data_IF_284958224939
#
_entry.id   IF_284958224939
#
_cell.length_a   1.000
_cell.length_b   1.000
_cell.length_c   1.000
_cell.angle_alpha   90.00
_cell.angle_beta   90.00
_cell.angle_gamma   90.00
#
_symmetry.space_group_name_H-M   'P 1'
#
loop_
_entity.id
_entity.type
_entity.pdbx_description
1 polymer ?
#
# COMPACT_ATOMS: atom_id res chain seq x y z
N UNK A 1 -1.60 17.64 26.23
CA UNK A 1 -1.41 16.58 26.50
C UNK A 1 0.38 15.90 26.47
N UNK A 2 0.68 15.07 26.84
CA UNK A 2 1.93 14.96 27.80
C UNK A 2 2.88 13.99 26.39
N UNK A 3 3.59 14.71 25.38
CA UNK A 3 4.44 14.35 24.53
C UNK A 3 5.22 13.17 24.02
N UNK A 4 5.70 13.67 25.99
CA UNK A 4 7.57 13.10 26.18
C UNK A 4 8.20 12.00 26.68
N UNK A 5 6.74 10.32 26.57
CA UNK A 5 7.15 9.29 26.25
C UNK A 5 6.68 7.94 25.70
N UNK A 6 6.94 8.54 24.61
CA UNK A 6 6.95 7.01 23.42
C UNK A 6 8.46 6.34 23.41
N UNK A 7 8.59 5.73 24.17
CA UNK A 7 9.24 4.49 23.99
C UNK A 7 9.05 3.52 23.06
N UNK A 8 9.09 3.03 22.40
CA UNK A 8 8.94 1.89 21.05
C UNK A 8 9.11 0.64 21.25
N UNK A 9 8.39 -0.39 22.50
CA UNK A 9 8.78 -1.39 22.82
C UNK A 9 8.96 -2.63 22.17
N UNK A 10 10.23 -3.16 21.97
CA UNK A 10 10.63 -3.88 20.87
C UNK A 10 10.37 -5.10 21.37
N UNK A 11 9.18 -5.42 22.51
CA UNK A 11 9.08 -7.07 23.08
C UNK A 11 8.97 -8.30 22.35
N UNK A 12 8.05 -7.90 21.49
CA UNK A 12 7.49 -8.69 19.99
C UNK A 12 8.10 -8.75 18.66
N UNK A 13 9.11 -7.97 18.26
CA UNK A 13 9.49 -7.31 17.54
C UNK A 13 10.44 -8.58 16.27
N UNK A 14 10.14 -8.48 15.19
CA UNK A 14 11.18 -9.26 14.69
C UNK A 14 12.81 -8.97 14.70
N UNK A 15 13.16 -9.59 15.52
CA UNK A 15 14.92 -9.74 15.96
C UNK A 15 15.42 -9.31 14.91
N UNK A 16 15.77 -9.24 13.78
CA UNK A 16 16.77 -9.41 12.97
C UNK A 16 16.61 -7.70 11.80
N UNK A 17 15.10 -7.68 11.51
CA UNK A 17 14.53 -6.10 11.63
C UNK A 17 14.97 -5.35 12.75
N UNK A 18 14.94 -5.75 13.90
CA UNK A 18 15.12 -4.56 15.23
C UNK A 18 17.01 -4.11 14.57
N UNK A 19 17.48 -5.65 14.46
CA UNK A 19 19.05 -5.48 14.75
C UNK A 19 19.63 -4.36 13.61
N UNK A 20 18.79 -4.29 12.17
CA UNK A 20 19.24 -3.63 11.34
C UNK A 20 19.27 -2.66 11.12
N UNK A 21 17.79 -2.04 11.82
CA UNK A 21 17.62 -0.42 12.29
C UNK A 21 18.71 0.04 12.91
N UNK A 22 18.53 -0.48 14.15
CA UNK A 22 19.84 -0.45 15.01
C UNK A 22 20.95 0.35 14.56
N UNK A 23 21.46 -1.18 13.55
CA UNK A 23 22.80 -1.00 12.96
C UNK A 23 22.56 0.20 11.68
N UNK A 24 21.73 0.38 11.28
CA UNK A 24 21.42 1.93 10.38
C UNK A 24 21.67 2.90 11.06
N UNK A 25 21.10 3.17 12.21
CA UNK A 25 20.68 4.54 13.10
C UNK A 25 22.37 4.73 13.70
N UNK A 26 23.09 3.51 14.53
CA UNK A 26 24.41 3.63 14.44
C UNK A 26 25.13 4.00 13.61
N UNK A 27 25.30 3.83 12.30
CA UNK A 27 26.44 4.19 11.09
C UNK A 27 25.46 6.19 10.98
N UNK A 28 24.43 6.61 10.70
CA UNK A 28 24.15 7.84 9.85
C UNK A 28 23.44 8.90 10.97
N UNK A 29 23.04 8.17 12.61
CA UNK A 29 22.19 9.02 13.34
C UNK A 29 20.88 8.77 12.79
N UNK A 30 19.92 9.70 13.89
CA UNK A 30 18.19 9.14 13.67
C UNK A 30 18.18 9.24 12.43
N UNK A 31 17.35 8.36 11.87
CA UNK A 31 16.59 8.22 10.75
C UNK A 31 15.04 8.76 10.39
N UNK A 32 14.37 9.60 9.25
CA UNK A 32 13.18 9.59 9.43
C UNK A 32 12.52 8.76 9.32
N UNK A 33 11.01 9.36 10.05
CA UNK A 33 10.17 8.31 10.53
C UNK A 33 9.47 7.02 9.18
N UNK A 34 9.71 8.11 7.53
CA UNK A 34 9.23 7.23 6.21
C UNK A 34 10.63 6.09 6.20
N UNK A 35 11.62 6.29 6.60
CA UNK A 35 12.77 5.31 6.28
C UNK A 35 12.53 4.48 7.17
N UNK A 36 11.73 4.93 8.75
CA UNK A 36 11.44 3.50 9.52
C UNK A 36 10.53 2.62 9.02
N UNK A 37 9.18 3.75 8.84
CA UNK A 37 8.17 2.63 7.66
C UNK A 37 8.38 1.79 6.82
N UNK A 38 9.74 2.50 5.92
CA UNK A 38 10.04 1.56 5.05
C UNK A 38 10.77 0.28 4.96
N UNK A 39 11.62 0.22 6.28
CA UNK A 39 12.33 -0.87 6.76
C UNK A 39 11.43 -1.47 7.71
N UNK A 40 10.10 -1.42 8.41
CA UNK A 40 9.20 -2.12 9.17
C UNK A 40 8.29 -2.62 7.66
N UNK A 41 7.83 -1.91 7.11
CA UNK A 41 6.97 -2.61 6.26
C UNK A 41 7.74 -3.30 4.89
N UNK A 42 8.40 -2.89 4.81
CA UNK A 42 8.99 -3.44 2.81
C UNK A 42 10.05 -4.00 2.68
N UNK A 43 11.15 -4.08 3.83
CA UNK A 43 12.60 -4.82 3.72
C UNK A 43 11.89 -6.20 3.16
N UNK A 44 13.31 -6.18 1.99
CA UNK A 44 12.46 -7.66 1.42
C UNK A 44 12.40 -9.10 2.19
N UNK A 45 13.13 -9.05 3.28
CA UNK A 45 13.05 -9.97 4.29
C UNK A 45 12.25 -10.30 5.35
N UNK A 46 12.10 -9.15 6.08
CA UNK A 46 11.52 -8.92 6.74
C UNK A 46 10.12 -8.06 7.23
N UNK A 47 10.29 -7.07 6.25
CA UNK A 47 9.38 -6.30 6.32
C UNK A 47 7.88 -7.25 6.32
N UNK A 48 6.73 -5.95 7.25
CA UNK A 48 5.59 -6.92 7.23
C UNK A 48 4.77 -7.40 6.32
N UNK A 49 4.90 -6.59 4.99
CA UNK A 49 4.18 -7.30 3.40
C UNK A 49 5.08 -8.60 2.62
N UNK A 50 6.21 -8.39 2.91
CA UNK A 50 7.47 -9.10 2.26
C UNK A 50 7.81 -10.16 3.45
N UNK A 51 7.84 -10.37 4.62
CA UNK A 51 8.13 -11.40 5.34
C UNK A 51 7.21 -12.81 5.40
N UNK A 52 5.70 -12.39 4.23
CA UNK A 52 4.72 -13.83 4.37
C UNK A 52 3.78 -13.71 5.96
N UNK A 53 4.57 -13.09 6.75
CA UNK A 53 3.74 -12.87 8.33
C UNK A 53 1.97 -11.87 8.21
N UNK A 54 2.50 -11.32 7.00
CA UNK A 54 1.03 -10.07 7.03
C UNK A 54 0.37 -11.19 6.56
N UNK A 55 -1.08 -11.55 7.63
CA UNK A 55 -2.01 -11.98 7.18
C UNK A 55 -3.35 -10.62 7.51
N UNK A 56 -4.24 -10.77 6.55
CA UNK A 56 -4.99 -9.88 6.36
C UNK A 56 -6.77 -10.41 6.43
N UNK A 57 -7.93 -10.00 7.21
CA UNK A 57 -8.93 -11.04 7.32
C UNK A 57 -9.24 -11.42 8.52
N UNK A 58 -10.47 -12.06 9.01
CA UNK A 58 -10.78 -12.46 10.21
C UNK A 58 -9.62 -13.39 11.22
N UNK A 59 -8.56 -13.57 10.67
CA UNK A 59 -7.36 -14.83 11.97
C UNK A 59 -6.31 -13.72 11.17
N UNK A 60 -6.36 -12.67 11.03
CA UNK A 60 -5.47 -11.51 10.50
C UNK A 60 -5.04 -10.09 11.17
N UNK A 61 -4.33 -8.91 10.93
CA UNK A 61 -4.15 -7.94 11.54
C UNK A 61 -5.01 -7.28 11.52
N UNK A 62 -5.61 -7.06 10.57
CA UNK A 62 -7.17 -5.82 9.73
C UNK A 62 -7.53 -6.64 9.21
N UNK A 63 -8.68 -6.00 8.67
CA UNK A 63 -10.00 -5.82 7.51
C UNK A 63 -10.05 -4.98 6.32
N UNK A 64 -10.00 -5.38 5.30
CA UNK A 64 -10.03 -4.60 4.60
C UNK A 64 -11.40 -4.92 3.80
N UNK A 65 -11.97 -3.68 2.81
CA UNK A 65 -13.33 -3.84 2.19
C UNK A 65 -13.36 -5.60 1.79
N UNK A 66 -12.41 -5.59 0.58
CA UNK A 66 -12.43 -6.94 0.19
C UNK A 66 -12.67 -8.41 0.76
N UNK A 67 -12.20 -7.84 2.66
CA UNK A 67 -12.74 -9.08 3.13
C UNK A 67 -14.07 -9.39 3.99
N UNK A 68 -14.66 -8.47 3.43
CA UNK A 68 -16.42 -8.43 3.99
C UNK A 68 -16.97 -9.51 3.06
N UNK A 69 -16.81 -9.57 1.26
CA UNK A 69 -17.54 -10.20 0.53
C UNK A 69 -17.51 -9.21 -0.83
N UNK A 70 -17.75 -10.25 -2.03
CA UNK A 70 -17.55 -10.03 -3.38
C UNK A 70 -18.31 -8.46 -3.69
N UNK A 71 -19.71 -8.46 -2.75
CA UNK A 71 -19.71 -7.14 -3.72
C UNK A 71 -19.29 -5.65 -3.73
N UNK A 72 -18.31 -5.33 -3.33
CA UNK A 72 -17.13 -4.30 -3.38
C UNK A 72 -16.31 -4.61 -4.69
N UNK A 73 -15.83 -5.83 -4.75
CA UNK A 73 -15.21 -6.51 -6.26
C UNK A 73 -16.43 -6.03 -7.35
N UNK A 74 -17.61 -6.81 -7.31
CA UNK A 74 -18.56 -6.58 -8.41
C UNK A 74 -18.84 -5.11 -8.73
N UNK A 75 -18.91 -4.28 -7.49
CA UNK A 75 -19.24 -2.28 -7.58
C UNK A 75 -17.99 -2.26 -8.61
N UNK A 76 -17.57 -2.36 -8.02
CA UNK A 76 -16.16 -1.63 -9.07
C UNK A 76 -16.17 -3.01 -10.32
N UNK A 77 -16.20 -3.86 -10.60
CA UNK A 77 -16.44 -4.75 -11.76
C UNK A 77 -17.65 -3.64 -13.23
N UNK A 78 -18.32 -3.78 -12.39
CA UNK A 78 -19.22 -2.79 -12.65
C UNK A 78 -19.12 -1.53 -13.24
N UNK A 79 -18.54 -0.77 -12.49
CA UNK A 79 -17.18 0.42 -12.64
C UNK A 79 -16.52 0.69 -14.28
N UNK A 80 -15.81 -0.08 -13.56
CA UNK A 80 -14.59 -0.60 -14.97
C UNK A 80 -15.59 -0.93 -16.40
N UNK A 81 -16.13 -1.51 -16.02
CA UNK A 81 -17.58 -2.10 -17.55
C UNK A 81 -17.96 -0.46 -17.94
N UNK A 82 -18.41 0.42 -16.93
CA UNK A 82 -18.82 1.60 -17.92
C UNK A 82 -17.60 2.33 -18.27
N UNK A 83 -16.29 2.23 -17.63
CA UNK A 83 -15.48 3.10 -17.87
C UNK A 83 -14.94 2.79 -18.98
N UNK A 84 -14.66 1.41 -19.93
CA UNK A 84 -14.46 0.84 -21.31
C UNK A 84 -15.68 1.36 -22.23
N UNK A 85 -17.05 1.36 -21.71
CA UNK A 85 -18.09 1.67 -22.79
C UNK A 85 -17.47 3.36 -22.99
N UNK A 86 -17.23 4.18 -22.20
CA UNK A 86 -17.12 5.69 -22.15
C UNK A 86 -15.73 5.67 -22.74
N UNK A 87 -14.59 4.70 -22.92
CA UNK A 87 -13.49 5.15 -23.57
C UNK A 87 -13.80 4.34 -24.91
N UNK A 88 -14.89 4.11 -25.39
CA UNK A 88 -15.41 3.58 -27.17
C UNK A 88 -14.61 2.40 -26.98
N UNK A 89 -15.00 1.28 -26.18
CA UNK A 89 -15.08 0.09 -26.21
C UNK A 89 -13.30 -0.71 -27.05
N UNK A 90 -12.34 0.32 -26.09
CA UNK A 90 -10.91 0.11 -26.45
C UNK A 90 -10.48 -1.51 -26.46
N UNK A 91 -9.83 -2.29 -27.24
CA UNK A 91 -9.56 -3.43 -27.68
C UNK A 91 -8.56 -3.88 -26.68
N UNK A 92 -7.52 -3.49 -26.35
CA UNK A 92 -6.45 -3.48 -25.09
C UNK A 92 -6.72 -2.60 -24.19
N UNK A 93 -7.71 -3.15 -23.36
CA UNK A 93 -8.22 -2.23 -21.80
C UNK A 93 -7.19 -2.99 -21.40
N UNK A 94 -6.53 -2.36 -19.75
CA UNK A 94 -6.00 -2.95 -19.15
C UNK A 94 -6.74 -2.72 -17.78
N UNK A 95 -6.83 -3.03 -16.61
CA UNK A 95 -7.17 -3.02 -15.20
C UNK A 95 -5.66 -3.49 -14.43
N UNK A 96 -5.44 -2.04 -13.84
CA UNK A 96 -4.04 -2.45 -13.46
C UNK A 96 -4.25 -2.11 -11.94
N UNK A 97 -4.36 -3.31 -11.05
CA UNK A 97 -4.13 -3.12 -9.34
C UNK A 97 -2.77 -3.17 -9.05
N UNK A 98 -2.33 -2.60 -7.83
CA UNK A 98 -1.45 -2.09 -7.62
C UNK A 98 -1.13 -2.30 -6.08
N UNK A 99 -0.62 -3.43 -5.24
CA UNK A 99 -1.08 -3.98 -4.06
C UNK A 99 -2.31 -4.92 -3.79
N UNK A 100 -2.49 -5.88 -4.79
CA UNK A 100 -3.39 -6.98 -4.88
C UNK A 100 -3.79 -7.98 -3.65
N UNK A 101 -2.60 -7.79 -2.61
CA UNK A 101 -2.72 -9.04 -1.44
C UNK A 101 -2.86 -9.80 -2.22
N UNK A 102 -3.56 -10.84 -1.54
CA UNK A 102 -4.21 -12.37 -2.07
C UNK A 102 -4.95 -12.61 -3.32
N UNK A 103 -4.96 -11.21 -4.01
CA UNK A 103 -6.02 -11.53 -5.66
C UNK A 103 -7.11 -11.88 -5.08
N UNK A 104 -7.85 -11.83 -4.22
CA UNK A 104 -9.24 -12.05 -3.89
C UNK A 104 -10.18 -10.90 -5.07
N UNK A 105 -9.74 -9.78 -4.94
CA UNK A 105 -10.77 -8.66 -5.77
C UNK A 105 -10.38 -8.89 -6.88
N UNK A 106 -9.60 -9.06 -6.91
CA UNK A 106 -9.33 -9.22 -8.79
C UNK A 106 -10.24 -10.50 -9.15
N UNK A 107 -10.20 -11.42 -8.55
CA UNK A 107 -10.97 -13.17 -8.65
C UNK A 107 -11.97 -12.30 -8.49
N UNK A 108 -13.19 -11.71 -7.57
CA UNK A 108 -14.70 -11.11 -7.83
C UNK A 108 -14.75 -10.20 -8.84
N UNK A 109 -13.74 -9.18 -9.59
CA UNK A 109 -14.09 -8.81 -10.26
C UNK A 109 -13.74 -9.83 -11.56
N UNK A 110 -13.13 -10.15 -11.87
CA UNK A 110 -13.05 -11.22 -12.97
C UNK A 110 -14.32 -12.36 -13.09
N UNK A 111 -14.86 -12.79 -12.14
CA UNK A 111 -16.04 -13.68 -12.15
C UNK A 111 -17.08 -12.66 -12.80
N UNK A 112 -17.24 -11.54 -12.06
CA UNK A 112 -18.40 -10.97 -12.52
C UNK A 112 -18.10 -10.28 -13.77
N UNK A 113 -16.99 -9.62 -14.22
CA UNK A 113 -17.38 -9.75 -15.86
C UNK A 113 -17.37 -10.36 -16.40
N UNK A 114 -16.96 -11.61 -16.38
CA UNK A 114 -17.01 -13.20 -17.42
C UNK A 114 -18.51 -13.14 -17.90
N UNK A 115 -19.23 -13.12 -16.58
CA UNK A 115 -20.64 -13.38 -16.19
C UNK A 115 -21.80 -12.30 -16.96
N UNK A 116 -21.48 -10.89 -16.62
CA UNK A 116 -22.39 -9.64 -16.87
C UNK A 116 -21.85 -8.45 -17.47
N UNK A 117 -20.75 -9.01 -18.30
CA UNK A 117 -20.06 -7.83 -19.41
C UNK A 117 -18.96 -9.27 -20.04
N UNK A 118 -19.99 -10.33 -21.12
CA UNK A 118 -18.37 -11.00 -21.24
C UNK A 118 -17.91 -10.09 -22.40
N UNK A 119 -18.11 -9.40 -23.66
CA UNK A 119 -17.29 -8.56 -24.63
C UNK A 119 -16.66 -7.79 -23.76
N UNK A 120 -16.50 -6.74 -22.74
CA UNK A 120 -15.08 -6.60 -22.20
C UNK A 120 -14.57 -7.81 -21.53
N UNK A 121 -14.83 -8.51 -20.80
CA UNK A 121 -13.96 -9.37 -20.47
C UNK A 121 -13.41 -10.12 -21.35
N UNK A 122 -13.50 -10.43 -22.58
CA UNK A 122 -12.71 -11.11 -23.54
C UNK A 122 -11.42 -10.15 -24.05
N UNK A 123 -11.76 -8.47 -23.70
CA UNK A 123 -10.84 -7.57 -24.33
C UNK A 123 -9.85 -7.38 -23.16
N UNK A 124 -10.10 -7.64 -22.33
CA UNK A 124 -9.53 -7.14 -20.92
C UNK A 124 -8.20 -7.52 -20.39
N UNK A 125 -6.91 -7.09 -19.90
CA UNK A 125 -5.85 -7.87 -19.48
C UNK A 125 -5.76 -6.59 -18.09
N UNK A 126 -6.34 -7.86 -16.92
CA UNK A 126 -5.52 -7.59 -15.53
C UNK A 126 -4.19 -8.18 -15.61
N UNK A 127 -4.01 -6.58 -14.57
CA UNK A 127 -2.14 -6.42 -14.51
C UNK A 127 -1.68 -6.20 -12.99
N UNK A 128 -1.32 -7.18 -12.60
CA UNK A 128 -0.98 -6.79 -11.01
C UNK A 128 -0.05 -6.35 -10.63
N UNK A 129 0.24 -4.91 -10.19
CA UNK A 129 1.99 -4.36 -9.65
C UNK A 129 2.34 -5.29 -8.14
N UNK A 130 2.78 -6.27 -7.96
CA UNK A 130 3.35 -6.48 -6.61
C UNK A 130 4.66 -7.15 -6.58
N UNK A 131 5.55 -6.22 -6.21
CA UNK A 131 7.33 -6.68 -5.97
C UNK A 131 7.76 -7.80 -5.36
N UNK A 132 6.44 -8.20 -4.27
CA UNK A 132 6.62 -9.86 -3.41
C UNK A 132 6.55 -11.16 -4.03
N UNK A 133 7.41 -11.50 -4.02
CA UNK A 133 7.27 -12.99 -4.57
C UNK A 133 6.47 -13.72 -4.13
N UNK A 134 6.16 -13.92 -2.54
CA UNK A 134 5.26 -14.35 -1.90
C UNK A 134 3.77 -14.31 -1.87
N UNK A 135 3.77 -12.79 -2.25
CA UNK A 135 2.10 -12.08 -2.58
C UNK A 135 2.14 -13.04 -4.24
N UNK A 136 2.62 -12.66 -4.57
CA UNK A 136 2.26 -13.79 -6.64
C UNK A 136 1.95 -14.93 -6.24
N UNK A 137 2.87 -15.73 -5.38
CA UNK A 137 2.09 -17.27 -5.19
C UNK A 137 1.51 -16.99 -4.50
N UNK A 138 0.45 -16.18 -3.28
CA UNK A 138 -1.02 -16.31 -3.17
C UNK A 138 -2.14 -16.17 -4.25
N UNK A 139 -1.47 -14.85 -4.66
CA UNK A 139 -2.17 -14.58 -6.19
C UNK A 139 -2.74 -15.47 -7.19
N UNK A 140 -1.64 -16.14 -7.47
CA UNK A 140 -1.28 -17.36 -8.62
C UNK A 140 -2.59 -18.90 -8.08
N UNK A 141 -2.19 -18.83 -7.06
CA UNK A 141 -3.33 -19.84 -6.40
C UNK A 141 -4.97 -19.46 -6.34
N UNK A 142 -5.13 -18.14 -6.06
CA UNK A 142 -6.12 -17.42 -6.33
C UNK A 142 -7.24 -17.06 -7.51
N UNK A 143 -6.37 -16.65 -8.47
CA UNK A 143 -6.69 -16.10 -9.77
C UNK A 143 -6.29 -17.52 -10.71
N UNK A 144 -6.08 -19.02 -10.01
CA UNK A 144 -5.34 -20.00 -11.26
C UNK A 144 -7.03 -19.86 -12.08
N UNK A 145 -8.45 -19.95 -11.70
CA UNK A 145 -9.40 -19.84 -12.85
C UNK A 145 -9.33 -18.81 -14.09
N UNK A 146 -8.00 -17.78 -13.71
CA UNK A 146 -8.40 -16.64 -14.65
C UNK A 146 -6.61 -16.24 -15.29
N UNK A 147 -5.76 -17.40 -14.93
CA UNK A 147 -4.66 -17.21 -15.49
C UNK A 147 -4.34 -16.54 -16.62
N UNK A 148 -4.93 -16.90 -17.87
CA UNK A 148 -4.79 -16.39 -19.10
C UNK A 148 -5.25 -14.94 -19.25
N UNK A 149 -5.75 -14.35 -18.19
CA UNK A 149 -6.08 -12.68 -17.77
C UNK A 149 -5.05 -11.78 -17.41
N UNK A 150 -4.41 -12.59 -16.24
CA UNK A 150 -3.03 -11.98 -15.59
C UNK A 150 -1.77 -12.23 -16.05
N UNK A 151 -1.59 -10.30 -16.07
CA UNK A 151 -0.23 -10.51 -16.42
C UNK A 151 0.83 -9.71 -14.60
N UNK A 152 1.96 -10.09 -14.78
CA UNK A 152 2.66 -9.96 -12.99
C UNK A 152 3.65 -9.10 -13.83
N UNK A 153 3.86 -7.62 -13.01
CA UNK A 153 4.82 -6.59 -12.90
C UNK A 153 5.51 -6.18 -11.59
N UNK A 154 6.82 -6.07 -11.41
CA UNK A 154 7.39 -5.17 -10.60
C UNK A 154 7.37 -3.76 -10.50
N UNK A 155 6.90 -3.59 -11.60
CA UNK A 155 6.24 -1.62 -11.85
C UNK A 155 5.16 -1.59 -12.56
N UNK A 156 5.13 -0.57 -12.55
CA UNK A 156 3.88 0.07 -13.49
C UNK A 156 5.03 0.31 -15.43
N UNK A 157 3.91 -0.46 -16.40
CA UNK A 157 4.29 -0.35 -17.94
C UNK A 157 3.05 0.70 -18.14
N UNK A 158 3.23 1.71 -19.31
CA UNK A 158 2.30 2.18 -20.35
C UNK A 158 1.43 1.49 -20.29
N UNK A 159 0.08 1.80 -20.03
CA UNK A 159 -1.62 1.19 -20.04
C UNK A 159 -2.74 2.47 -20.83
N UNK A 160 -3.43 1.51 -21.09
CA UNK A 160 -4.81 2.58 -21.64
C UNK A 160 -6.02 1.57 -20.92
N UNK A 161 -7.23 2.43 -19.76
CA UNK A 161 -7.72 1.58 -18.63
C UNK A 161 -7.54 2.35 -17.60
N UNK A 162 -7.78 1.25 -16.30
CA UNK A 162 -7.83 1.56 -15.34
C UNK A 162 -6.98 1.43 -14.52
N UNK A 163 -6.34 2.08 -13.55
CA UNK A 163 -5.50 2.19 -12.35
C UNK A 163 -6.37 2.16 -11.54
N UNK A 164 -6.03 1.06 -10.21
CA UNK A 164 -7.13 0.57 -9.42
C UNK A 164 -6.29 0.26 -8.25
N UNK A 165 -6.17 0.92 -7.11
CA UNK A 165 -5.99 0.53 -5.62
C UNK A 165 -6.96 0.58 -4.67
N UNK A 166 -6.59 -0.19 -3.56
CA UNK A 166 -7.41 0.22 -2.79
C UNK A 166 -6.34 -0.09 -1.35
N UNK A 167 -6.49 0.81 -0.26
CA UNK A 167 -5.88 0.93 1.05
C UNK A 167 -4.16 0.35 0.65
N UNK A 168 -3.70 1.49 -0.05
CA UNK A 168 -2.73 1.25 -0.70
C UNK A 168 -1.90 2.70 -0.45
N UNK A 169 -2.76 4.21 -0.30
CA UNK A 169 -1.63 4.93 -0.22
C UNK A 169 -1.57 5.13 1.71
N UNK A 170 -2.40 4.26 2.57
CA UNK A 170 -2.28 4.76 3.99
C UNK A 170 -0.50 4.53 4.45
N UNK A 171 -0.18 3.07 3.57
CA UNK A 171 1.11 2.05 4.10
C UNK A 171 1.63 2.60 3.69
N UNK A 172 1.80 4.01 2.70
CA UNK A 172 2.99 4.60 2.43
C UNK A 172 3.91 5.25 3.33
N UNK A 173 4.89 5.23 3.62
CA UNK A 173 5.73 6.04 4.23
C UNK A 173 5.70 7.20 4.60
N UNK A 174 5.55 7.88 5.48
CA UNK A 174 5.41 9.30 5.84
C UNK A 174 6.37 9.70 6.85
N UNK A 175 6.84 11.14 6.37
CA UNK A 175 6.98 11.76 7.36
C UNK A 175 6.69 12.40 8.46
N UNK A 176 6.84 12.72 9.59
CA UNK A 176 6.55 13.36 10.67
C UNK A 176 7.17 14.84 10.74
N UNK A 177 5.96 15.49 10.72
CA UNK A 177 6.96 17.19 10.38
C UNK A 177 5.62 17.86 11.19
N UNK A 178 5.97 19.23 11.48
CA UNK A 178 5.51 19.80 12.47
C UNK A 178 6.23 21.32 12.81
N UNK A 179 5.40 22.42 12.82
CA UNK A 179 5.69 23.41 13.53
C UNK A 179 7.36 23.76 13.04
N UNK A 180 8.12 23.40 12.22
CA UNK A 180 9.40 23.86 11.58
C UNK A 180 10.59 22.56 11.99
N UNK A 181 10.25 21.16 12.65
CA UNK A 181 10.39 20.21 12.90
C UNK A 181 10.15 18.71 12.38
N UNK A 182 10.90 17.90 12.56
CA UNK A 182 11.05 16.23 12.07
C UNK A 182 10.98 15.51 12.86
N UNK A 183 10.01 14.32 13.29
CA UNK A 183 10.13 13.90 14.21
C UNK A 183 11.11 12.12 13.72
N UNK A 184 12.09 12.47 13.61
CA UNK A 184 13.17 11.08 13.47
C UNK A 184 13.31 10.27 14.41
N UNK A 185 13.20 8.83 14.15
CA UNK A 185 13.75 7.72 14.64
C UNK A 185 14.93 7.49 15.32
N UNK A 186 15.70 7.25 16.57
CA UNK A 186 16.95 7.46 17.03
C UNK A 186 16.64 5.99 17.99
N UNK A 187 17.82 5.46 18.41
CA UNK A 187 17.87 4.44 19.34
C UNK A 187 18.34 5.06 21.20
N UNK A 188 17.65 4.65 21.79
CA UNK A 188 18.14 5.21 22.70
C UNK A 188 17.54 3.51 23.85
N UNK A 189 19.29 3.49 24.76
CA UNK A 189 19.43 1.78 25.45
C UNK A 189 19.30 0.95 24.32
N UNK A 190 17.92 0.06 24.50
CA UNK A 190 17.55 -0.75 23.79
C UNK A 190 16.13 -0.84 22.89
N UNK A 191 15.32 0.73 23.36
CA UNK A 191 13.98 0.89 22.63
C UNK A 191 14.46 2.28 21.61
N UNK A 192 13.54 2.25 20.26
CA UNK A 192 13.73 3.28 19.68
C UNK A 192 12.72 4.31 20.19
N UNK A 193 13.19 5.72 19.97
CA UNK A 193 12.43 6.33 20.63
C UNK A 193 12.58 7.69 18.92
N UNK A 194 11.42 8.99 19.62
CA UNK A 194 11.51 9.97 18.45
C UNK A 194 12.49 11.17 18.88
N UNK A 195 13.26 11.48 17.98
CA UNK A 195 14.02 13.25 18.80
C UNK A 195 13.79 13.85 17.40
N UNK A 196 13.59 15.09 18.16
CA UNK A 196 13.11 16.34 17.16
C UNK A 196 14.50 16.50 16.37
N UNK A 197 14.29 17.30 15.14
CA UNK A 197 15.34 17.69 14.14
C UNK A 197 15.36 18.83 13.66
N UNK A 198 15.51 19.78 13.71
CA UNK A 198 14.85 21.09 12.98
C UNK A 198 15.06 20.90 11.92
N UNK A 199 13.89 21.14 10.33
CA UNK A 199 14.31 20.67 8.86
C UNK A 199 15.24 21.83 8.58
N UNK A 200 16.30 21.13 7.80
CA UNK A 200 17.12 22.29 7.10
C UNK A 200 16.17 22.63 5.87
N UNK A 201 16.63 24.15 5.70
CA UNK A 201 15.60 24.70 4.57
C UNK A 201 15.28 23.71 3.47
N UNK A 202 14.12 23.99 3.30
CA UNK A 202 13.14 22.83 2.21
C UNK A 202 12.01 22.28 2.12
N UNK A 203 11.35 21.87 0.91
CA UNK A 203 9.69 21.80 0.89
C UNK A 203 9.55 20.36 1.66
N UNK A 204 10.22 19.84 2.53
CA UNK A 204 9.79 18.25 3.14
C UNK A 204 8.40 18.06 3.45
N UNK A 205 7.93 17.66 2.55
CA UNK A 205 6.42 16.88 2.61
C UNK A 205 6.24 15.98 3.19
N UNK A 206 5.58 15.43 4.14
CA UNK A 206 4.79 14.76 4.83
C UNK A 206 4.56 12.90 4.12
N UNK A 207 3.75 13.84 3.15
CA UNK A 207 3.12 12.42 1.89
C UNK A 207 3.84 11.98 0.85
N UNK A 208 5.13 12.43 1.02
CA UNK A 208 6.04 12.59 -0.74
C UNK A 208 6.29 11.48 -1.50
N UNK A 209 6.02 10.25 -0.97
CA UNK A 209 5.70 9.16 -1.94
C UNK A 209 4.40 9.02 -1.82
N UNK A 210 3.58 9.49 -1.54
CA UNK A 210 2.11 9.31 -2.29
C UNK A 210 2.00 10.24 -3.46
N UNK A 211 2.74 11.28 -3.27
CA UNK A 211 2.95 12.51 -4.55
C UNK A 211 3.51 11.47 -5.94
N UNK A 212 4.29 11.25 -5.36
CA UNK A 212 5.59 10.65 -6.24
C UNK A 212 5.06 9.43 -6.76
N UNK A 213 3.99 8.98 -6.71
CA UNK A 213 2.72 7.69 -6.72
C UNK A 213 2.16 8.33 -7.68
N UNK A 214 1.22 9.03 -7.22
CA UNK A 214 0.36 10.15 -8.59
C UNK A 214 1.11 10.57 -9.93
N UNK A 215 2.26 11.09 -9.55
CA UNK A 215 3.56 11.47 -10.94
C UNK A 215 3.67 9.89 -11.48
N UNK A 216 3.88 9.11 -10.78
CA UNK A 216 4.46 7.75 -11.10
C UNK A 216 2.94 7.13 -12.53
N UNK A 217 1.67 7.16 -11.45
CA UNK A 217 0.42 6.78 -12.51
C UNK A 217 1.16 7.66 -13.51
N UNK A 218 0.58 8.81 -13.46
CA UNK A 218 0.48 9.48 -14.48
C UNK A 218 0.96 9.70 -15.69
N UNK A 219 2.37 9.38 -15.38
CA UNK A 219 3.55 9.23 -16.35
C UNK A 219 3.25 8.00 -17.22
N UNK A 220 2.37 6.39 -16.76
CA UNK A 220 1.81 5.69 -17.31
C UNK A 220 0.54 5.54 -17.92
N UNK A 221 -0.16 6.46 -17.68
CA UNK A 221 -1.57 6.42 -17.97
C UNK A 221 -2.02 6.85 -19.61
N UNK A 222 -1.78 6.62 -20.60
CA UNK A 222 -1.70 6.98 -21.51
C UNK A 222 -3.50 7.02 -22.07
N UNK A 223 -4.29 6.29 -21.80
CA UNK A 223 -5.83 7.04 -21.98
C UNK A 223 -6.69 6.46 -20.15
N UNK A 224 -7.39 7.07 -20.28
CA UNK A 224 -7.90 6.14 -18.86
C UNK A 224 -8.69 7.06 -17.96
N UNK A 225 -8.65 5.76 -16.50
CA UNK A 225 -8.82 6.52 -15.23
C UNK A 225 -7.94 5.73 -13.96
N UNK A 226 -7.46 6.69 -13.13
CA UNK A 226 -7.50 6.26 -11.65
C UNK A 226 -8.39 6.57 -10.68
N UNK A 227 -8.73 5.04 -10.06
CA UNK A 227 -9.14 5.31 -8.83
C UNK A 227 -8.63 4.64 -7.54
N UNK A 228 -8.17 5.58 -6.58
CA UNK A 228 -7.86 4.80 -5.27
C UNK A 228 -8.77 5.07 -4.66
N UNK A 229 -8.97 3.83 -3.69
CA UNK A 229 -10.07 4.03 -2.75
C UNK A 229 -8.92 3.66 -1.19
N UNK A 230 -9.07 4.62 -0.60
CA UNK A 230 -8.32 5.07 0.66
C UNK A 230 -9.34 5.68 2.07
N UNK A 231 -8.72 5.54 3.03
CA UNK A 231 -8.87 6.83 4.17
C UNK A 231 -8.07 8.05 4.07
N UNK A 232 -8.93 8.70 4.26
CA UNK A 232 -8.05 10.27 4.41
C UNK A 232 -9.46 10.97 4.42
N UNK A 233 -8.90 12.80 4.87
CA UNK A 233 -9.64 13.70 4.70
C UNK A 233 -9.07 14.85 3.56
N UNK A 234 -9.92 15.88 3.16
CA UNK A 234 -9.89 16.77 2.55
C UNK A 234 -9.46 18.14 3.45
N UNK A 235 -7.62 18.79 3.03
CA UNK A 235 -7.84 20.22 3.35
C UNK A 235 -6.28 19.41 3.99
N UNK A 236 -5.33 20.46 4.85
CA UNK A 236 -4.43 20.33 5.49
C UNK A 236 -4.47 20.04 7.22
N UNK A 237 -5.90 19.73 7.19
CA UNK A 237 -6.14 19.96 9.01
C UNK A 237 -5.67 17.80 9.22
N UNK A 238 -5.04 18.14 9.66
CA UNK A 238 -4.71 16.53 10.10
C UNK A 238 -3.60 16.50 11.08
N UNK A 239 -4.35 16.98 12.46
CA UNK A 239 -3.08 16.33 13.66
C UNK A 239 -3.15 14.73 13.27
N UNK A 240 -1.52 14.48 13.37
CA UNK A 240 -0.90 13.23 12.71
C UNK A 240 -2.32 11.97 12.84
N UNK A 241 -2.58 11.21 11.88
CA UNK A 241 -2.87 10.17 11.69
C UNK A 241 -2.40 9.10 11.65
N UNK A 242 -1.44 8.70 11.68
CA UNK A 242 -0.28 7.61 11.77
C UNK A 242 -0.91 6.63 12.60
N UNK A 243 -0.93 5.46 12.76
CA UNK A 243 -1.32 4.50 13.72
C UNK A 243 -1.16 3.24 13.31
N UNK A 244 -0.72 2.34 14.31
CA UNK A 244 0.25 0.78 13.97
C UNK A 244 -0.45 0.04 14.80
N UNK A 245 -1.28 -0.99 14.00
CA UNK A 245 -2.24 -2.50 14.42
C UNK A 245 -1.81 -3.74 14.65
N UNK A 246 -2.02 -4.43 15.17
CA UNK A 246 -1.61 -5.53 15.24
C UNK A 246 -3.17 -6.41 16.25
N UNK A 247 -3.33 -7.45 15.53
CA UNK A 247 -4.42 -8.59 16.03
C UNK A 247 -5.76 -7.29 16.05
N UNK A 248 -5.83 -7.10 15.34
CA UNK A 248 -7.42 -5.91 15.35
C UNK A 248 -6.98 -5.03 16.82
N UNK A 249 -6.25 -4.89 17.22
CA UNK A 249 -5.80 -3.24 18.12
C UNK A 249 -4.83 -2.34 17.57
N UNK A 250 -5.57 -1.15 17.56
CA UNK A 250 -4.38 -0.19 17.54
C UNK A 250 -3.82 -0.25 19.05
N UNK A 251 -1.89 -0.12 18.50
CA UNK A 251 -1.51 -0.18 19.15
C UNK A 251 -1.14 1.49 19.52
N UNK A 252 -0.55 1.22 21.02
CA UNK A 252 -0.21 2.81 21.69
C UNK A 252 1.54 3.56 20.89
N UNK A 253 2.12 2.69 20.00
CA UNK A 253 3.42 2.85 19.34
C UNK A 253 3.69 2.29 18.56
N UNK A 254 4.27 2.86 17.12
CA UNK A 254 4.39 2.29 15.73
C UNK A 254 5.72 0.94 16.12
#
# INVERSE_FOLDING_TARGET
>A
MDVERWALKTKNGNTELIRLIRAEIEKQGPISFAQFMRNALYHPEHGYYSSGRCAIGKAGDYFTNVSIGPVFGQLLAAQFAEIWERLGKIHNFVIVEQGAHDGQFACDVLEFLKKHAPEFFEVLRYRIVEPFPILRDRQSLTLKPFQEKIEYHDSLRPFAGVHFSNELLDAMPVRLISGGVEKMVDVQDTNFVFVECPLLEGNAVSNQPALDWVDYVAANLQRGYVIAIDYGRVGDEGEGSAQVRAGHRILDSP
#
